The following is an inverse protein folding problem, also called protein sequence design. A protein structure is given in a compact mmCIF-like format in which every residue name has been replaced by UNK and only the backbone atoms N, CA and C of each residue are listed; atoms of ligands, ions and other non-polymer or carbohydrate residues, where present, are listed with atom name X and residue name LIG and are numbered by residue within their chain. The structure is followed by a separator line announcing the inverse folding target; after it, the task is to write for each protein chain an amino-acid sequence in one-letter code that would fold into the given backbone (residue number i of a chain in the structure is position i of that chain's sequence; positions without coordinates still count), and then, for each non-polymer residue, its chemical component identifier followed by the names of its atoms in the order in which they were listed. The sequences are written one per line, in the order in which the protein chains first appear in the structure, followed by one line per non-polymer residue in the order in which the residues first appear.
data_IF_938058002660
#
_entry.id   IF_938058002660
#
_cell.length_a   1.000
_cell.length_b   1.000
_cell.length_c   1.000
_cell.angle_alpha   90.00
_cell.angle_beta   90.00
_cell.angle_gamma   90.00
#
_symmetry.space_group_name_H-M   'P 1'
#
loop_
_entity.id
_entity.type
_entity.pdbx_description
1 polymer ?
#
# COMPACT_ATOMS: atom_id res chain seq x y z
N UNK A 1 7.62 -23.71 -10.28
CA UNK A 1 8.18 -22.34 -10.33
C UNK A 1 7.27 -21.61 -11.58
N UNK A 2 6.82 -20.92 -10.66
CA UNK A 2 6.01 -19.74 -11.64
C UNK A 2 6.52 -18.86 -12.75
N UNK A 3 6.30 -19.05 -13.77
CA UNK A 3 7.06 -18.64 -14.82
C UNK A 3 7.30 -16.75 -14.98
N UNK A 4 6.39 -16.54 -14.56
CA UNK A 4 6.26 -14.62 -14.36
C UNK A 4 6.00 -14.56 -12.70
N UNK A 5 6.62 -13.29 -12.18
CA UNK A 5 5.76 -12.45 -10.97
C UNK A 5 4.35 -11.91 -11.25
N UNK A 6 4.19 -12.07 -9.61
CA UNK A 6 3.17 -10.84 -9.77
C UNK A 6 3.01 -9.77 -10.35
N UNK A 7 3.96 -8.73 -10.02
CA UNK A 7 4.66 -7.85 -10.25
C UNK A 7 4.82 -7.63 -11.41
N UNK A 8 5.30 -8.42 -12.10
CA UNK A 8 5.28 -8.36 -14.01
C UNK A 8 4.01 -8.24 -14.52
N UNK A 9 2.81 -9.49 -14.15
CA UNK A 9 1.30 -9.61 -14.14
C UNK A 9 0.91 -7.83 -14.03
N UNK A 10 0.78 -7.41 -12.60
CA UNK A 10 0.00 -5.70 -12.42
C UNK A 10 0.73 -5.15 -13.12
N UNK A 11 1.83 -5.17 -13.68
CA UNK A 11 2.36 -4.02 -14.73
C UNK A 11 1.88 -4.68 -16.31
N UNK A 12 1.84 -5.33 -16.23
CA UNK A 12 0.92 -5.86 -18.40
C UNK A 12 -0.22 -5.26 -17.80
N UNK A 13 -1.01 -5.13 -16.83
CA UNK A 13 -2.20 -4.98 -16.24
C UNK A 13 -2.34 -3.11 -16.46
N UNK A 14 -1.38 -2.41 -15.77
CA UNK A 14 -1.44 -1.25 -16.26
C UNK A 14 -1.11 -0.45 -14.53
N UNK A 15 -0.37 -1.17 -14.11
CA UNK A 15 -0.02 -0.67 -12.52
C UNK A 15 1.03 0.12 -12.96
N UNK A 16 1.22 1.56 -11.62
CA UNK A 16 2.21 2.80 -12.21
C UNK A 16 3.58 2.05 -10.59
N UNK A 17 3.07 1.83 -9.57
CA UNK A 17 4.08 1.40 -8.70
C UNK A 17 3.43 -0.24 -8.18
N UNK A 18 4.84 -1.09 -8.18
CA UNK A 18 4.36 -1.69 -7.06
C UNK A 18 4.99 -2.47 -5.40
N UNK A 19 3.28 -2.91 -5.00
CA UNK A 19 3.92 -2.65 -3.50
C UNK A 19 3.84 -4.52 -3.41
N UNK A 20 5.05 -4.84 -2.75
CA UNK A 20 5.32 -6.08 -2.62
C UNK A 20 4.87 -6.34 -1.22
N UNK A 21 3.32 -7.05 -1.48
CA UNK A 21 2.97 -7.54 0.38
C UNK A 21 3.53 -8.61 0.84
N UNK A 22 3.89 -8.50 2.25
CA UNK A 22 4.12 -9.71 3.09
C UNK A 22 5.67 -9.88 2.67
N UNK A 23 6.64 -8.70 1.89
CA UNK A 23 8.07 -9.32 1.81
C UNK A 23 8.87 -9.03 2.85
N UNK A 24 9.44 -10.56 3.08
CA UNK A 24 10.72 -10.76 4.40
C UNK A 24 11.79 -9.72 4.14
N UNK A 25 12.42 -9.27 4.51
CA UNK A 25 13.91 -7.94 4.48
C UNK A 25 14.80 -9.09 5.05
N UNK A 26 14.58 -10.50 5.49
CA UNK A 26 15.79 -11.49 5.94
C UNK A 26 15.81 -12.63 5.25
N UNK A 27 14.24 -13.13 4.81
CA UNK A 27 14.46 -13.77 3.51
C UNK A 27 14.24 -13.18 2.56
N UNK A 28 14.50 -12.86 1.36
CA UNK A 28 14.19 -12.30 0.66
C UNK A 28 13.79 -12.85 -0.95
N UNK A 29 12.63 -13.35 -1.19
CA UNK A 29 12.47 -14.25 -1.89
C UNK A 29 10.90 -13.71 -2.88
N UNK A 30 11.38 -13.47 -4.47
CA UNK A 30 10.38 -12.75 -4.97
C UNK A 30 9.69 -14.23 -5.83
N UNK A 31 8.68 -14.53 -5.86
CA UNK A 31 8.12 -15.77 -6.78
C UNK A 31 7.83 -15.15 -7.92
N UNK A 32 8.51 -16.15 -8.97
CA UNK A 32 8.83 -15.70 -10.62
C UNK A 32 10.28 -14.98 -11.03
N UNK A 33 10.83 -14.56 -10.15
CA UNK A 33 12.43 -14.39 -10.44
C UNK A 33 13.96 -15.28 -9.83
N UNK A 34 14.31 -15.31 -10.49
CA UNK A 34 15.60 -16.04 -10.77
C UNK A 34 16.97 -15.77 -10.52
N UNK A 35 16.74 -14.97 -9.40
CA UNK A 35 18.24 -13.95 -8.94
C UNK A 35 19.01 -14.47 -7.84
N UNK A 36 19.77 -13.97 -7.08
CA UNK A 36 20.42 -14.28 -5.52
C UNK A 36 19.58 -13.15 -4.92
N UNK A 37 19.23 -13.60 -3.77
CA UNK A 37 18.15 -12.36 -2.85
C UNK A 37 18.80 -11.12 -2.41
N UNK A 38 20.26 -10.62 -2.38
CA UNK A 38 20.53 -9.61 -2.47
C UNK A 38 20.35 -8.70 -3.57
N UNK A 39 20.25 -9.45 -5.25
CA UNK A 39 19.82 -8.60 -6.14
C UNK A 39 18.30 -9.44 -7.05
N UNK A 40 17.53 -9.74 -5.67
CA UNK A 40 16.00 -10.16 -6.77
C UNK A 40 15.60 -8.96 -7.18
N UNK A 41 15.18 -7.79 -6.23
CA UNK A 41 14.74 -6.42 -6.27
C UNK A 41 15.43 -5.65 -7.71
N UNK A 42 16.45 -5.96 -7.55
CA UNK A 42 16.93 -4.98 -8.54
C UNK A 42 16.79 -5.89 -10.07
N UNK A 43 16.68 -6.98 -9.82
CA UNK A 43 16.15 -8.12 -11.05
C UNK A 43 14.80 -7.66 -11.76
N UNK A 44 13.72 -7.67 -10.58
CA UNK A 44 12.63 -7.36 -10.83
C UNK A 44 12.77 -5.98 -11.78
N UNK A 45 12.94 -4.82 -10.40
CA UNK A 45 13.06 -3.62 -11.41
C UNK A 45 13.74 -3.35 -12.70
N UNK A 46 14.60 -4.24 -13.44
CA UNK A 46 14.91 -4.10 -14.88
C UNK A 46 13.71 -5.07 -15.44
N UNK A 47 13.11 -5.66 -15.03
CA UNK A 47 11.67 -6.44 -15.69
C UNK A 47 10.80 -5.01 -15.93
N UNK A 48 10.25 -4.64 -14.72
CA UNK A 48 9.18 -3.89 -15.13
C UNK A 48 9.15 -2.58 -15.02
N UNK A 49 10.27 -2.04 -15.07
CA UNK A 49 10.76 -0.20 -15.18
C UNK A 49 9.87 0.14 -13.98
N UNK A 50 8.99 0.26 -13.14
CA UNK A 50 8.88 0.58 -11.91
C UNK A 50 9.38 0.74 -10.69
N UNK A 51 8.63 1.90 -9.98
CA UNK A 51 9.22 1.64 -8.35
C UNK A 51 8.35 0.30 -7.47
N UNK A 52 9.45 0.36 -7.00
CA UNK A 52 8.87 -1.21 -5.92
C UNK A 52 8.79 -0.85 -4.41
N UNK A 53 8.10 -0.58 -3.71
CA UNK A 53 7.67 -0.30 -2.15
C UNK A 53 7.36 -2.08 -1.58
N UNK A 54 7.05 -1.78 -0.50
CA UNK A 54 7.18 -2.80 0.16
C UNK A 54 6.12 -1.87 1.81
N UNK A 55 5.58 -3.18 2.52
CA UNK A 55 4.89 -3.33 3.54
C UNK A 55 5.79 -3.93 4.48
N UNK A 56 6.28 -2.87 5.85
CA UNK A 56 6.37 -3.00 6.97
C UNK A 56 5.30 -3.14 8.10
N UNK A 57 4.95 -3.77 8.74
CA UNK A 57 4.22 -3.89 9.95
C UNK A 57 4.42 -3.55 11.66
N UNK A 58 4.23 -2.43 12.22
CA UNK A 58 4.49 -1.35 13.66
C UNK A 58 4.07 -2.81 14.27
N UNK A 59 4.54 -3.10 15.13
CA UNK A 59 4.25 -3.88 16.00
C UNK A 59 3.25 -2.88 17.18
N UNK A 60 1.88 -3.07 17.14
CA UNK A 60 0.73 -2.46 18.22
C UNK A 60 0.45 -3.16 19.72
N UNK A 61 -0.29 -2.96 20.04
CA UNK A 61 -0.24 -3.60 21.33
C UNK A 61 -1.91 -3.34 20.98
N UNK A 62 -3.03 -3.26 20.01
CA UNK A 62 -4.28 -2.78 19.97
C UNK A 62 -5.41 -4.30 20.29
N UNK A 63 -6.62 -4.42 21.42
CA UNK A 63 -7.38 -5.19 21.33
C UNK A 63 -7.79 -5.65 20.41
N UNK A 64 -7.35 -7.50 19.95
CA UNK A 64 -7.95 -8.05 18.68
C UNK A 64 -9.13 -9.01 18.74
N UNK A 65 -9.97 -8.52 17.61
CA UNK A 65 -10.90 -9.66 17.33
C UNK A 65 -10.85 -10.84 17.09
N UNK A 66 -9.74 -11.22 16.33
CA UNK A 66 -9.21 -12.59 15.95
C UNK A 66 -7.71 -12.77 16.62
N UNK A 67 -7.23 -14.05 15.87
CA UNK A 67 -5.92 -14.67 17.05
C UNK A 67 -5.19 -13.83 16.25
N UNK A 68 -4.05 -13.86 16.91
CA UNK A 68 -2.97 -13.38 16.49
C UNK A 68 -1.83 -14.64 15.57
N UNK A 69 -1.64 -13.33 14.36
CA UNK A 69 -0.97 -14.07 13.17
C UNK A 69 0.23 -13.80 13.53
N UNK A 70 1.65 -14.63 13.86
CA UNK A 70 2.24 -14.75 13.97
C UNK A 70 3.30 -13.66 12.53
N UNK A 71 3.81 -12.50 13.02
CA UNK A 71 4.62 -11.91 12.14
C UNK A 71 6.34 -12.38 11.82
N UNK A 72 6.84 -12.66 10.60
CA UNK A 72 7.65 -12.91 10.69
C UNK A 72 8.77 -11.33 11.08
N UNK A 73 10.53 -11.83 10.89
CA UNK A 73 11.11 -10.66 11.53
C UNK A 73 11.76 -9.82 10.97
N UNK A 74 11.36 -10.29 9.51
CA UNK A 74 11.69 -8.91 8.53
C UNK A 74 10.50 -8.41 7.71
N UNK A 75 9.44 -8.79 8.50
CA UNK A 75 8.42 -7.96 8.16
C UNK A 75 7.64 -6.72 8.81
N UNK A 76 8.94 -6.82 9.96
CA UNK A 76 8.14 -6.01 10.88
C UNK A 76 8.87 -4.06 11.03
N UNK A 77 8.63 -3.41 11.01
CA UNK A 77 9.13 -1.65 11.06
C UNK A 77 9.75 -1.58 11.60
N UNK A 78 10.71 -1.93 11.59
CA UNK A 78 11.82 -1.69 12.86
C UNK A 78 13.06 -0.92 11.38
N UNK A 79 13.90 -0.02 12.33
CA UNK A 79 14.92 0.65 11.61
C UNK A 79 16.05 -0.26 10.69
N UNK A 80 15.98 -1.31 11.68
CA UNK A 80 17.11 -2.11 10.49
C UNK A 80 16.26 -3.11 9.86
N UNK A 81 15.04 -3.39 9.25
CA UNK A 81 14.69 -3.75 8.33
C UNK A 81 13.81 -2.49 7.76
N UNK A 82 13.55 -1.29 7.38
CA UNK A 82 14.13 -0.30 6.34
C UNK A 82 15.53 -0.09 5.84
N UNK A 83 16.63 0.00 6.91
CA UNK A 83 17.85 -0.17 6.10
C UNK A 83 18.29 -1.32 4.91
N UNK A 84 17.96 -2.40 5.63
CA UNK A 84 18.01 -4.08 4.11
C UNK A 84 17.51 -3.43 3.47
N UNK A 85 15.66 -3.05 3.41
CA UNK A 85 14.95 -2.90 2.59
C UNK A 85 15.39 -1.69 1.38
N UNK A 86 16.05 -0.83 1.51
CA UNK A 86 16.52 -0.08 1.22
C UNK A 86 17.83 -0.78 0.60
N UNK A 87 18.73 -1.42 1.06
CA UNK A 87 20.35 -1.49 0.57
C UNK A 87 19.43 -2.91 -0.55
N UNK A 88 18.48 -3.51 -0.47
CA UNK A 88 17.64 -3.80 -1.45
C UNK A 88 17.22 -3.34 -2.61
N UNK A 89 17.31 -1.71 -2.67
CA UNK A 89 16.67 -1.07 -3.88
C UNK A 89 14.99 -0.62 -3.84
N UNK A 90 14.96 -1.32 -2.82
CA UNK A 90 13.19 -0.64 -2.23
C UNK A 90 13.02 1.00 -2.69
N UNK A 91 11.91 1.65 -2.97
CA UNK A 91 11.95 3.00 -3.06
C UNK A 91 11.01 3.89 -2.11
N UNK A 92 10.19 2.74 -1.95
CA UNK A 92 9.25 3.29 -0.93
C UNK A 92 8.55 2.29 0.33
N UNK A 93 8.21 2.76 1.73
CA UNK A 93 7.51 2.15 2.47
C UNK A 93 6.51 2.15 3.06
N UNK A 94 5.41 1.14 2.98
CA UNK A 94 4.27 1.24 3.66
C UNK A 94 4.12 0.74 4.84
N UNK A 95 3.94 1.77 5.93
CA UNK A 95 3.80 1.27 7.36
C UNK A 95 2.32 1.16 8.00
N UNK A 96 1.93 -0.04 7.60
CA UNK A 96 0.09 -0.07 7.79
C UNK A 96 0.07 -1.78 8.50
N UNK A 97 -0.92 -1.82 8.78
CA UNK A 97 -1.28 -3.32 9.67
C UNK A 97 -2.12 -4.05 8.61
N UNK A 98 -1.87 -5.75 8.69
CA UNK A 98 -2.84 -6.31 8.05
C UNK A 98 -4.08 -6.26 9.39
N UNK A 99 -4.74 -7.31 8.64
CA UNK A 99 -5.42 -8.14 9.78
C UNK A 99 -5.01 -9.01 10.45
N UNK A 100 -5.55 -8.48 12.13
CA UNK A 100 -4.36 -9.71 12.91
C UNK A 100 -3.39 -9.65 12.82
N UNK A 101 -3.05 -8.22 12.72
CA UNK A 101 -0.91 -7.88 13.52
C UNK A 101 -1.36 -7.11 14.69
N UNK A 102 -2.47 -6.40 15.29
CA UNK A 102 -2.26 -5.89 16.35
C UNK A 102 -2.01 -4.10 16.01
N UNK A 103 -1.73 -3.64 15.08
CA UNK A 103 -1.41 -2.86 14.57
C UNK A 103 -2.02 -1.55 15.35
N UNK A 104 -1.68 -0.46 15.87
CA UNK A 104 -2.47 0.60 16.07
C UNK A 104 -1.39 2.14 15.83
N UNK A 105 -2.39 3.45 15.86
CA UNK A 105 -1.43 4.45 15.45
C UNK A 105 -0.46 5.16 16.16
N UNK A 106 -0.47 4.86 17.17
CA UNK A 106 0.47 4.93 17.83
C UNK A 106 1.47 4.40 17.40
N UNK A 107 1.72 2.88 17.01
CA UNK A 107 2.96 1.90 16.55
C UNK A 107 3.46 2.54 14.93
N UNK A 108 2.49 2.97 14.44
CA UNK A 108 2.57 3.72 12.67
C UNK A 108 3.71 4.75 13.18
N UNK A 109 3.09 5.65 14.29
CA UNK A 109 3.34 6.84 14.36
C UNK A 109 5.30 6.55 15.43
N UNK A 110 5.70 6.06 15.93
CA UNK A 110 6.45 5.71 16.62
C UNK A 110 7.60 4.83 15.40
N UNK A 111 7.23 4.22 14.38
CA UNK A 111 8.19 3.65 13.09
C UNK A 111 8.39 4.63 12.37
N UNK A 112 7.43 5.82 11.88
CA UNK A 112 7.72 6.55 10.90
C UNK A 112 8.89 7.52 11.74
N UNK A 113 8.78 7.78 12.90
CA UNK A 113 9.72 8.74 13.40
C UNK A 113 11.02 8.37 13.57
N UNK A 114 10.97 6.67 13.87
CA UNK A 114 12.28 6.39 13.79
C UNK A 114 12.95 5.92 12.74
N UNK A 115 12.12 5.66 11.49
CA UNK A 115 12.98 5.05 10.75
C UNK A 115 13.45 6.60 9.40
N UNK A 116 12.19 8.06 10.01
CA UNK A 116 12.85 8.97 9.20
C UNK A 116 13.38 9.61 9.78
N UNK A 117 14.00 9.75 11.14
CA UNK A 117 15.18 10.01 12.04
C UNK A 117 16.03 9.87 11.06
N UNK A 118 16.85 8.40 10.52
CA UNK A 118 17.84 8.14 9.49
C UNK A 118 17.74 7.82 8.31
N UNK A 119 16.89 7.93 7.73
CA UNK A 119 16.25 7.91 6.52
C UNK A 119 15.28 9.06 5.77
N UNK A 120 15.63 9.90 5.85
CA UNK A 120 14.69 10.80 5.12
C UNK A 120 15.04 10.96 4.20
N UNK A 121 15.54 10.09 3.41
CA UNK A 121 15.38 10.19 1.48
C UNK A 121 14.27 9.21 1.55
N UNK A 122 14.18 8.23 2.17
CA UNK A 122 13.32 7.02 2.03
C UNK A 122 11.46 7.60 1.83
N UNK A 123 10.76 7.21 0.86
CA UNK A 123 9.78 7.80 0.83
C UNK A 123 8.48 6.91 1.85
N UNK A 124 8.11 7.52 2.64
CA UNK A 124 7.14 6.93 3.92
C UNK A 124 5.79 6.85 3.52
N UNK A 125 5.04 6.08 3.28
CA UNK A 125 3.39 6.11 3.26
C UNK A 125 3.14 5.61 4.72
N UNK A 126 2.23 6.07 4.74
CA UNK A 126 1.65 5.77 6.50
C UNK A 126 -0.31 5.77 6.66
N UNK A 127 -0.30 4.81 7.78
CA UNK A 127 -2.04 4.77 7.94
C UNK A 127 -2.67 2.89 7.68
N UNK A 128 -3.91 3.43 7.46
CA UNK A 128 -4.67 2.32 7.93
C UNK A 128 -5.10 2.07 6.52
N UNK A 129 -5.72 0.93 5.90
CA UNK A 129 -6.82 0.48 4.60
C UNK A 129 -7.68 -0.31 5.48
N UNK A 130 -8.15 -0.69 6.74
CA UNK A 130 -9.14 -1.08 7.47
C UNK A 130 -8.86 -0.91 8.66
N UNK A 131 -9.66 -2.24 9.59
CA UNK A 131 -9.54 -1.41 11.10
C UNK A 131 -8.52 -2.47 11.74
N UNK A 132 -8.49 -3.57 10.95
CA UNK A 132 -6.64 -4.31 10.99
C UNK A 132 -7.61 -5.08 12.54
N UNK A 133 -8.64 -5.34 12.80
CA UNK A 133 -9.49 -6.36 13.50
C UNK A 133 -9.58 -5.27 15.25
N UNK A 134 -9.77 -3.77 15.07
CA UNK A 134 -10.09 -3.26 16.53
C UNK A 134 -11.19 -2.84 16.59
N UNK A 135 -11.56 -3.26 17.53
CA UNK A 135 -13.19 -2.64 18.41
C UNK A 135 -13.25 -1.17 18.58
N UNK A 136 -11.93 -0.39 18.59
CA UNK A 136 -12.37 1.32 19.03
C UNK A 136 -11.86 1.41 17.77
N UNK A 137 -10.98 1.05 16.98
CA UNK A 137 -10.96 2.19 15.54
C UNK A 137 -11.02 1.53 14.09
N UNK A 138 -12.95 1.70 14.05
CA UNK A 138 -13.88 1.00 13.29
C UNK A 138 -14.50 2.39 12.59
N UNK A 139 -14.91 2.16 11.07
CA UNK A 139 -15.68 3.07 10.44
C UNK A 139 -14.43 4.57 10.47
N UNK A 140 -15.13 6.00 10.85
CA UNK A 140 -14.42 6.89 10.70
C UNK A 140 -13.04 7.57 11.63
N UNK A 141 -13.46 6.15 12.90
CA UNK A 141 -12.42 6.55 14.02
C UNK A 141 -11.02 5.74 13.70
N UNK A 142 -10.96 4.75 12.45
CA UNK A 142 -9.65 4.22 11.67
C UNK A 142 -8.70 5.31 11.89
N UNK A 143 -9.18 6.41 11.17
CA UNK A 143 -7.86 7.54 11.20
C UNK A 143 -8.36 9.18 11.48
N UNK A 144 -8.14 9.38 12.38
CA UNK A 144 -8.92 11.36 12.46
C UNK A 144 -7.57 11.88 12.00
N UNK A 145 -8.24 13.23 11.67
CA UNK A 145 -7.25 14.22 11.55
C UNK A 145 -5.98 14.84 12.46
N UNK A 146 -6.43 14.70 13.67
CA UNK A 146 -5.07 14.40 14.79
C UNK A 146 -4.09 13.44 14.67
N UNK A 147 -4.38 12.31 14.14
CA UNK A 147 -3.66 11.12 13.79
C UNK A 147 -3.29 11.37 12.47
N UNK A 148 -3.50 12.07 11.07
CA UNK A 148 -3.00 12.79 10.26
C UNK A 148 -1.96 13.78 10.39
N UNK A 149 -2.11 14.45 11.46
CA UNK A 149 -1.47 15.56 11.66
C UNK A 149 -0.20 15.08 12.18
N UNK A 150 -0.15 13.94 13.07
CA UNK A 150 1.01 13.76 13.94
C UNK A 150 1.86 12.43 13.26
N UNK A 151 1.01 12.12 12.06
CA UNK A 151 1.96 11.29 11.22
C UNK A 151 2.73 12.13 10.31
N UNK A 152 2.18 13.02 9.71
CA UNK A 152 2.76 14.08 9.16
C UNK A 152 4.01 14.72 9.96
N UNK A 153 3.80 15.17 11.19
CA UNK A 153 5.11 15.70 11.74
C UNK A 153 6.06 14.60 12.16
N UNK A 154 5.55 13.25 12.21
CA UNK A 154 6.55 12.08 12.39
C UNK A 154 7.55 11.70 11.24
N UNK A 155 7.06 12.70 10.09
CA UNK A 155 7.36 12.67 8.79
C UNK A 155 6.89 11.65 7.79
N UNK A 156 5.86 11.32 7.84
CA UNK A 156 5.25 10.70 6.67
C UNK A 156 4.91 11.55 5.34
N UNK A 157 5.39 11.18 4.05
CA UNK A 157 5.18 11.49 3.14
C UNK A 157 3.81 11.70 2.15
N UNK A 158 3.18 10.44 2.25
CA UNK A 158 1.75 10.01 1.70
C UNK A 158 0.91 9.20 2.88
N UNK A 159 -0.17 9.64 3.28
CA UNK A 159 -1.04 9.30 4.55
C UNK A 159 -2.12 8.34 3.29
N UNK A 160 -2.08 6.91 4.29
CA UNK A 160 -2.75 5.93 3.32
C UNK A 160 -4.22 5.70 4.58
N UNK A 161 -5.62 5.51 3.60
CA UNK A 161 -6.46 5.88 3.80
C UNK A 161 -7.36 4.55 3.02
N UNK A 162 -8.54 4.19 3.78
CA UNK A 162 -9.54 3.17 3.58
C UNK A 162 -9.97 4.57 2.20
N UNK A 163 -10.73 3.32 1.03
CA UNK A 163 -10.99 3.89 -0.06
C UNK A 163 -12.57 4.20 0.20
N UNK A 164 -13.44 4.95 -0.06
CA UNK A 164 -14.90 4.90 -0.17
C UNK A 164 -15.60 3.37 0.16
N UNK A 165 -16.77 3.05 0.70
CA UNK A 165 -17.20 2.37 0.46
C UNK A 165 -16.77 0.93 0.80
N UNK A 166 -15.58 0.77 1.22
CA UNK A 166 -14.77 -0.64 1.27
C UNK A 166 -14.63 -0.77 2.71
N UNK A 167 -15.02 -0.09 3.78
CA UNK A 167 -14.84 -0.46 5.17
C UNK A 167 -15.98 0.40 5.82
N UNK A 168 -16.89 -0.44 6.37
CA UNK A 168 -18.12 0.40 7.14
C UNK A 168 -17.80 1.49 7.63
N UNK A 169 -18.78 2.73 7.29
CA UNK A 169 -18.70 3.96 7.99
C UNK A 169 -17.56 5.07 6.93
N UNK A 170 -16.75 4.36 5.85
CA UNK A 170 -15.49 5.41 5.75
C UNK A 170 -16.57 5.51 4.33
N UNK A 171 -16.94 7.30 4.16
CA UNK A 171 -17.77 7.93 3.35
C UNK A 171 -17.11 8.20 2.09
N UNK A 172 -17.22 8.52 0.75
CA UNK A 172 -16.69 9.37 -0.11
C UNK A 172 -16.70 10.69 0.76
N UNK A 173 -17.12 12.13 1.18
CA UNK A 173 -17.09 12.75 2.02
C UNK A 173 -15.83 13.09 3.43
N UNK A 174 -15.94 12.01 3.89
CA UNK A 174 -15.18 11.79 4.63
C UNK A 174 -13.76 11.71 4.14
N UNK A 175 -13.38 10.80 3.76
CA UNK A 175 -12.46 10.44 2.40
C UNK A 175 -12.00 11.79 2.15
N UNK A 176 -12.84 12.53 0.93
CA UNK A 176 -12.75 13.89 0.62
C UNK A 176 -12.08 15.10 1.40
N UNK A 177 -12.91 15.17 2.81
CA UNK A 177 -12.19 15.62 4.05
C UNK A 177 -10.83 15.50 4.43
N UNK A 178 -10.57 14.37 4.71
CA UNK A 178 -9.34 13.73 4.85
C UNK A 178 -7.98 14.25 3.43
N UNK A 179 -8.19 14.14 2.32
CA UNK A 179 -7.46 14.41 1.25
C UNK A 179 -7.21 15.87 1.37
N UNK A 180 -8.32 16.48 1.55
CA UNK A 180 -8.22 18.11 1.68
C UNK A 180 -7.39 18.46 2.85
N UNK A 181 -7.25 17.98 3.83
CA UNK A 181 -6.71 18.32 5.45
C UNK A 181 -5.15 18.01 4.69
N UNK A 182 -4.86 16.98 4.29
CA UNK A 182 -3.85 16.54 3.78
C UNK A 182 -2.79 17.01 2.73
N UNK A 183 -3.65 17.86 1.71
CA UNK A 183 -3.16 18.47 0.87
C UNK A 183 -2.65 20.21 0.95
N UNK A 184 -3.63 20.21 2.63
CA UNK A 184 -3.43 21.70 3.19
C UNK A 184 -1.45 21.70 3.65
N UNK A 185 -1.22 20.34 4.10
CA UNK A 185 0.19 20.00 4.70
C UNK A 185 1.31 20.05 4.11
N UNK A 186 0.58 20.01 2.65
CA UNK A 186 1.46 19.87 1.36
C UNK A 186 2.29 18.48 1.17
N UNK A 187 1.09 17.36 1.87
CA UNK A 187 1.33 15.99 1.61
C UNK A 187 0.66 15.62 0.62
N UNK A 188 0.71 13.91 0.51
CA UNK A 188 0.12 13.72 -0.62
C UNK A 188 -1.03 12.36 0.02
N UNK A 189 -1.50 11.72 -0.81
CA UNK A 189 -2.44 10.98 0.08
C UNK A 189 -2.51 9.09 -0.70
N UNK A 190 -2.87 8.20 -0.54
CA UNK A 190 -3.26 7.05 -0.82
C UNK A 190 -4.39 5.90 -0.23
N UNK A 191 -5.24 6.13 -1.45
CA UNK A 191 -6.48 5.26 -1.16
C UNK A 191 -6.53 3.82 -1.02
N UNK A 192 -6.89 3.40 0.02
CA UNK A 192 -6.35 1.65 -0.72
C UNK A 192 -8.17 1.08 -0.37
N UNK A 193 -8.30 -0.01 -1.34
CA UNK A 193 -9.09 -0.86 -1.10
C UNK A 193 -8.19 -2.42 -0.30
N UNK A 194 -8.11 -2.26 1.26
CA UNK A 194 -7.68 -3.42 2.10
C UNK A 194 -8.65 -4.34 2.44
N UNK A 195 -9.73 -4.94 1.21
CA UNK A 195 -10.54 -5.87 1.53
C UNK A 195 -10.82 -6.55 0.40
N UNK A 196 -11.39 -8.06 0.97
CA UNK A 196 -11.86 -9.28 -0.10
C UNK A 196 -12.92 -8.72 -1.37
N UNK A 197 -13.65 -6.93 -1.29
CA UNK A 197 -14.16 -6.72 -2.56
C UNK A 197 -13.09 -6.47 -3.72
N UNK A 198 -11.88 -6.22 -3.63
CA UNK A 198 -11.10 -6.19 -4.91
C UNK A 198 -11.08 -7.09 -5.87
N UNK A 199 -11.86 -8.45 -5.36
CA UNK A 199 -11.90 -9.43 -5.94
C UNK A 199 -13.80 -9.17 -6.48
N UNK A 200 -14.40 -8.19 -6.18
CA UNK A 200 -15.57 -8.42 -6.39
C UNK A 200 -15.88 -8.16 -8.06
N UNK A 201 -17.05 -8.37 -8.52
CA UNK A 201 -17.31 -8.10 -9.71
C UNK A 201 -16.47 -6.62 -10.75
N UNK A 202 -16.42 -6.73 -11.68
CA UNK A 202 -15.67 -5.59 -12.61
C UNK A 202 -16.54 -3.71 -11.69
N UNK A 203 -17.88 -3.59 -12.19
CA UNK A 203 -19.08 -2.80 -12.08
C UNK A 203 -18.53 -2.28 -10.38
N UNK A 204 -18.36 -3.17 -9.72
CA UNK A 204 -17.99 -2.56 -8.04
C UNK A 204 -16.73 -2.28 -8.13
N UNK A 205 -15.39 -2.47 -8.86
CA UNK A 205 -14.06 -1.94 -8.74
C UNK A 205 -14.25 -0.48 -9.33
N UNK A 206 -15.02 -0.25 -10.57
CA UNK A 206 -15.29 0.74 -11.28
C UNK A 206 -16.01 1.78 -10.62
N UNK A 207 -16.78 1.36 -9.93
CA UNK A 207 -17.70 2.38 -8.88
C UNK A 207 -16.42 3.13 -8.13
N UNK A 208 -16.16 2.33 -7.22
CA UNK A 208 -14.90 2.58 -6.08
C UNK A 208 -13.58 3.16 -6.27
N UNK A 209 -13.52 3.19 -7.81
CA UNK A 209 -12.49 3.65 -8.28
C UNK A 209 -13.06 5.43 -8.85
N UNK A 210 -13.80 5.30 -8.84
CA UNK A 210 -14.69 6.57 -9.80
C UNK A 210 -15.17 7.69 -8.48
N UNK A 211 -15.32 7.01 -6.86
CA UNK A 211 -15.44 7.49 -5.63
C UNK A 211 -14.07 7.81 -4.87
N UNK A 212 -12.90 6.99 -5.39
CA UNK A 212 -11.53 7.93 -5.21
C UNK A 212 -11.24 8.68 -6.03
N UNK A 213 -11.81 8.86 -7.18
CA UNK A 213 -11.02 10.10 -8.22
C UNK A 213 -11.78 11.04 -7.62
N UNK A 214 -13.08 11.36 -7.00
CA UNK A 214 -13.67 12.03 -6.93
C UNK A 214 -13.34 12.79 -5.28
N UNK A 215 -12.51 12.36 -4.81
CA UNK A 215 -12.25 12.93 -3.71
C UNK A 215 -10.73 13.70 -3.50
N UNK A 216 -9.85 13.81 -4.58
CA UNK A 216 -9.17 14.22 -4.75
C UNK A 216 -7.72 13.30 -4.35
N UNK A 217 -7.79 12.03 -4.44
CA UNK A 217 -6.50 11.88 -3.76
C UNK A 217 -5.54 11.17 -5.29
N UNK A 218 -3.97 10.73 -4.48
CA UNK A 218 -2.97 11.28 -5.57
C UNK A 218 -2.62 9.87 -6.25
N UNK A 219 -2.64 8.81 -5.17
CA UNK A 219 -2.60 7.45 -5.00
C UNK A 219 -3.51 6.33 -5.18
N UNK A 220 -3.92 4.92 -5.89
CA UNK A 220 -4.96 4.48 -6.00
C UNK A 220 -4.27 3.15 -5.48
N UNK A 221 -4.77 2.31 -4.80
CA UNK A 221 -4.05 1.31 -4.19
C UNK A 221 -4.71 -0.24 -4.13
N UNK A 222 -4.62 -1.30 -4.90
CA UNK A 222 -5.61 -2.47 -5.27
C UNK A 222 -4.66 -3.56 -5.58
N UNK A 223 -4.72 -4.65 -5.28
CA UNK A 223 -4.12 -6.34 -5.11
C UNK A 223 -3.46 -7.11 -4.34
N UNK A 224 -4.33 -7.20 -3.36
CA UNK A 224 -3.94 -7.98 -1.99
C UNK A 224 -4.79 -9.49 -2.01
N UNK A 225 -5.93 -9.24 -2.20
CA UNK A 225 -6.95 -10.05 -1.98
C UNK A 225 -7.54 -11.18 -3.00
N UNK A 226 -7.06 -11.31 -4.10
CA UNK A 226 -7.22 -12.27 -5.44
C UNK A 226 -7.06 -13.58 -4.64
N UNK A 227 -8.47 -14.72 -5.33
CA UNK A 227 -7.81 -16.24 -5.10
C UNK A 227 -6.67 -16.23 -6.17
N UNK A 228 -5.38 -16.08 -5.15
CA UNK A 228 -3.79 -16.41 -5.96
C UNK A 228 -3.43 -15.18 -5.54
N UNK A 229 -3.71 -14.07 -4.50
CA UNK A 229 -3.11 -13.16 -4.29
C UNK A 229 -3.12 -11.89 -5.10
N UNK A 230 -3.87 -11.90 -6.62
CA UNK A 230 -4.25 -10.72 -6.94
C UNK A 230 -5.07 -11.18 -8.07
N UNK A 231 -5.97 -9.93 -8.45
CA UNK A 231 -7.18 -9.95 -9.95
C UNK A 231 -6.57 -9.06 -11.01
N UNK A 232 -5.32 -9.20 -11.95
CA UNK A 232 -4.54 -8.46 -13.14
C UNK A 232 -6.27 -7.11 -13.35
N UNK A 233 -7.43 -8.18 -13.63
CA UNK A 233 -8.65 -7.72 -14.58
C UNK A 233 -8.96 -5.72 -13.77
N UNK A 234 -8.90 -6.49 -12.22
CA UNK A 234 -9.26 -5.34 -11.43
C UNK A 234 -8.10 -3.84 -11.58
N UNK A 235 -7.30 -4.29 -11.55
CA UNK A 235 -6.28 -3.04 -12.18
C UNK A 235 -6.57 -2.60 -13.08
N UNK A 236 -6.41 -3.54 -14.39
CA UNK A 236 -7.13 -2.49 -15.56
C UNK A 236 -8.27 -1.75 -15.55
N UNK A 237 -9.56 -2.22 -15.13
CA UNK A 237 -10.54 -1.91 -15.09
C UNK A 237 -10.27 -0.71 -14.16
N UNK A 238 -9.71 -0.50 -12.84
CA UNK A 238 -9.37 0.37 -12.12
C UNK A 238 -8.61 1.71 -13.17
N UNK A 239 -7.71 0.95 -13.59
CA UNK A 239 -6.98 2.04 -14.40
C UNK A 239 -7.54 2.87 -15.76
N UNK A 240 -8.40 2.11 -16.37
CA UNK A 240 -9.29 2.55 -17.32
C UNK A 240 -10.65 4.28 -16.69
N UNK A 241 -10.46 3.68 -15.23
CA UNK A 241 -11.93 4.90 -14.77
C UNK A 241 -11.09 5.57 -14.43
N UNK A 242 -9.57 5.85 -13.84
CA UNK A 242 -8.91 6.84 -12.97
C UNK A 242 -8.41 7.70 -14.88
N UNK A 243 -7.67 7.13 -15.20
CA UNK A 243 -7.20 7.76 -17.05
C UNK A 243 -7.61 7.71 -18.07
N UNK A 244 -8.93 6.46 -18.29
CA UNK A 244 -9.31 6.45 -19.46
C UNK A 244 -8.37 5.14 -20.44
N UNK A 245 -9.12 4.78 -21.42
CA UNK A 245 -9.05 3.62 -22.16
C UNK A 245 -7.27 4.11 -22.93
N UNK A 246 -7.28 5.02 -23.30
CA UNK A 246 -6.08 5.64 -23.82
C UNK A 246 -4.76 5.80 -23.46
N UNK A 247 -4.84 6.60 -21.82
CA UNK A 247 -4.03 6.42 -21.11
C UNK A 247 -3.56 5.31 -20.99
N UNK A 248 -4.44 4.25 -20.13
CA UNK A 248 -4.05 2.47 -19.71
C UNK A 248 -3.94 1.98 -20.74
N UNK A 249 -3.73 1.56 -22.21
CA UNK A 249 -3.06 1.30 -23.23
C UNK A 249 -1.78 1.65 -23.65
N UNK A 250 -1.68 2.81 -23.50
CA UNK A 250 -0.28 3.62 -23.49
C UNK A 250 0.41 3.18 -21.75
N UNK A 251 0.20 3.01 -20.97
CA UNK A 251 0.57 2.70 -19.71
C UNK A 251 1.12 1.30 -19.91
N UNK A 252 0.43 0.30 -20.40
CA UNK A 252 0.56 -1.18 -20.46
C UNK A 252 1.46 -1.25 -21.31
N UNK A 253 1.04 -1.07 -22.70
CA UNK A 253 2.05 -1.00 -23.84
C UNK A 253 3.63 -0.40 -23.93
N UNK A 254 3.68 0.58 -23.15
CA UNK A 254 4.97 1.29 -23.38
C UNK A 254 6.04 0.80 -22.53
N UNK A 255 7.47 0.62 -23.70
CA UNK A 255 8.19 0.03 -23.32
C UNK A 255 9.21 0.25 -22.01
N UNK A 256 9.65 -0.49 -21.28
CA UNK A 256 10.98 0.27 -20.10
C UNK A 256 11.93 0.68 -20.67
N UNK A 257 12.53 0.75 -21.95
CA UNK A 257 13.50 1.45 -22.45
C UNK A 257 13.49 2.84 -23.20
N UNK A 258 11.85 3.17 -23.06
CA UNK A 258 11.52 4.40 -24.19
C UNK A 258 11.59 5.55 -23.52
#
# INVERSE_FOLDING_TARGET
MEPISDAEVACAFGADLILLNAFDCEKTVITGIDAPTQEVVHVLKKYIGRLVGINLEPLGNSQMISDFIPLSQGRIATLDNARKAKDLGIDYIVLTGNPGSGVDNDAIERSIREIHQDMEDMIIVAGKMHAAGSKTEAGENILTKEWVERFIQAGADIILIPAPGTVPGITQEYVHGMVTFVHEHGKMTMTAIGTSQESAEERTIEQIALMCKMTGTDIHHIGDAGLGGMVPESIMAYSKVIRGKRHTYLRMARSVNR
#
